data_IF_857254925280
#
_entry.id   IF_857254925280
#
_cell.length_a   1.000
_cell.length_b   1.000
_cell.length_c   1.000
_cell.angle_alpha   90.00
_cell.angle_beta   90.00
_cell.angle_gamma   90.00
#
_symmetry.space_group_name_H-M   'P 1'
#
loop_
_entity.id
_entity.type
_entity.pdbx_description
1 polymer ?
#
# COMPACT_ATOMS: atom_id res chain seq x y z
N UNK A 1 10.17 -11.89 9.60
CA UNK A 1 9.36 -12.23 8.05
C UNK A 1 9.81 -10.82 7.39
N UNK A 2 9.88 -10.83 6.19
CA UNK A 2 9.73 -9.67 5.12
C UNK A 2 8.62 -9.44 4.15
N UNK A 3 8.42 -7.86 3.97
CA UNK A 3 7.18 -7.56 3.62
C UNK A 3 8.09 -6.74 2.42
N UNK A 4 7.06 -6.92 0.89
CA UNK A 4 7.01 -6.49 -0.14
C UNK A 4 6.34 -5.59 -0.80
N UNK A 5 6.25 -4.37 -1.16
CA UNK A 5 5.03 -3.45 -1.33
C UNK A 5 5.39 -3.24 -3.28
N UNK A 6 5.04 -3.59 -3.75
CA UNK A 6 4.72 -3.37 -5.62
C UNK A 6 3.67 -2.76 -5.72
N UNK A 7 4.13 -1.65 -6.40
CA UNK A 7 3.35 -0.53 -6.77
C UNK A 7 2.79 -0.95 -8.35
N UNK A 8 1.55 -1.13 -8.89
CA UNK A 8 1.49 -1.46 -10.38
C UNK A 8 1.91 -0.79 -10.89
N UNK A 9 2.60 -1.00 -12.46
CA UNK A 9 2.94 -0.16 -13.60
C UNK A 9 2.48 1.09 -14.27
N UNK A 10 2.77 1.50 -14.88
CA UNK A 10 2.07 2.67 -15.48
C UNK A 10 0.73 2.81 -15.91
N UNK A 11 -0.57 3.63 -15.27
CA UNK A 11 -1.82 3.36 -15.23
C UNK A 11 -2.72 3.79 -16.65
N UNK A 12 -3.45 3.14 -17.30
CA UNK A 12 -4.66 3.35 -17.61
C UNK A 12 -6.02 3.53 -16.90
N UNK A 13 -6.30 4.81 -15.99
CA UNK A 13 -7.30 4.84 -15.09
C UNK A 13 -8.47 4.75 -15.56
N UNK A 14 -8.78 5.00 -16.95
CA UNK A 14 -9.80 5.19 -17.34
C UNK A 14 -10.86 3.73 -17.04
N UNK A 15 -9.85 2.80 -17.46
CA UNK A 15 -10.18 1.33 -18.69
C UNK A 15 -9.72 0.37 -16.71
N UNK A 16 -9.05 1.19 -15.97
CA UNK A 16 -8.43 0.54 -14.46
C UNK A 16 -7.64 -0.59 -14.77
N UNK A 17 -6.57 -0.45 -16.29
CA UNK A 17 -5.67 -1.34 -16.59
C UNK A 17 -4.15 -0.57 -16.37
N UNK A 18 -3.30 -1.40 -17.37
CA UNK A 18 -2.29 -1.02 -17.65
C UNK A 18 -2.33 -0.20 -19.31
N UNK A 19 -1.05 0.86 -19.34
CA UNK A 19 -0.75 1.21 -20.78
C UNK A 19 0.19 0.45 -21.64
N UNK A 20 0.36 0.32 -22.40
CA UNK A 20 1.59 -0.41 -23.12
C UNK A 20 3.45 -0.21 -22.73
N UNK A 21 3.36 0.92 -21.51
CA UNK A 21 4.60 1.29 -21.36
C UNK A 21 4.17 0.47 -19.92
N UNK A 22 3.13 0.29 -19.20
CA UNK A 22 3.15 -0.46 -18.06
C UNK A 22 3.17 -1.90 -17.97
N UNK A 23 2.72 -2.13 -19.02
CA UNK A 23 2.63 -4.30 -19.82
C UNK A 23 4.02 -4.11 -19.59
N UNK A 24 5.16 -3.21 -20.10
CA UNK A 24 6.55 -3.92 -20.87
C UNK A 24 7.35 -3.65 -18.99
N UNK A 25 6.85 -2.86 -18.11
CA UNK A 25 7.26 -2.68 -17.01
C UNK A 25 6.86 -3.47 -15.90
N UNK A 26 5.59 -4.14 -16.16
CA UNK A 26 5.57 -5.21 -15.76
C UNK A 26 6.18 -6.71 -16.04
N UNK A 27 6.32 -6.66 -17.84
CA UNK A 27 6.73 -7.99 -17.85
C UNK A 27 8.75 -8.02 -17.61
N UNK A 28 9.37 -6.80 -17.47
CA UNK A 28 10.41 -6.60 -16.76
C UNK A 28 10.74 -6.96 -14.98
N UNK A 29 9.50 -6.70 -14.21
CA UNK A 29 9.59 -6.72 -13.13
C UNK A 29 9.27 -8.51 -12.82
N UNK A 30 8.74 -9.07 -13.64
CA UNK A 30 8.23 -10.44 -13.64
C UNK A 30 9.63 -10.67 -13.91
N UNK A 31 10.62 -11.22 -14.18
CA UNK A 31 12.11 -11.49 -14.81
C UNK A 31 12.32 -11.40 -13.60
N UNK A 32 12.43 -10.20 -12.74
CA UNK A 32 13.00 -10.23 -11.35
C UNK A 32 12.30 -10.79 -10.55
N UNK A 33 10.88 -10.76 -10.09
CA UNK A 33 10.38 -11.64 -9.42
C UNK A 33 10.65 -13.15 -9.48
N UNK A 34 10.24 -13.54 -10.81
CA UNK A 34 10.68 -14.92 -11.22
C UNK A 34 11.89 -15.73 -9.55
N UNK A 35 13.12 -14.78 -9.76
CA UNK A 35 14.01 -15.72 -8.88
C UNK A 35 13.76 -15.42 -7.11
N UNK A 36 12.76 -14.67 -6.90
CA UNK A 36 12.75 -14.43 -5.57
C UNK A 36 12.29 -15.39 -4.59
N UNK A 37 12.88 -15.61 -3.23
CA UNK A 37 11.52 -16.60 -2.27
C UNK A 37 10.85 -15.95 -1.86
N UNK A 38 9.20 -16.38 -2.11
CA UNK A 38 8.25 -15.97 -1.55
C UNK A 38 7.39 -16.75 -1.53
N UNK A 39 6.92 -16.60 0.15
CA UNK A 39 6.25 -17.64 0.56
C UNK A 39 4.56 -17.28 0.76
N UNK A 40 4.08 -16.10 0.27
CA UNK A 40 3.19 -15.99 -0.29
C UNK A 40 2.71 -14.58 -1.66
N UNK A 41 1.97 -14.49 -2.48
CA UNK A 41 1.47 -13.49 -2.87
C UNK A 41 -0.21 -12.43 -2.34
N UNK A 42 -0.02 -11.22 -2.65
CA UNK A 42 -1.68 -10.75 -2.42
C UNK A 42 -1.54 -9.60 -3.32
N UNK A 43 -2.74 -9.69 -3.57
CA UNK A 43 -2.79 -8.47 -4.66
C UNK A 43 -4.19 -7.42 -4.31
N UNK A 44 -4.37 -6.34 -4.92
CA UNK A 44 -5.48 -5.25 -4.95
C UNK A 44 -6.39 -5.61 -5.83
N UNK A 45 -7.59 -5.37 -5.61
CA UNK A 45 -8.91 -5.85 -6.53
C UNK A 45 -8.54 -5.07 -7.41
N UNK A 46 -7.95 -4.06 -7.89
CA UNK A 46 -8.20 -2.91 -8.93
C UNK A 46 -7.18 -3.39 -10.40
N UNK A 47 -7.90 -3.38 -11.08
CA UNK A 47 -7.43 -4.13 -12.75
C UNK A 47 -5.69 -3.79 -13.05
N UNK A 48 -5.30 -2.73 -12.74
CA UNK A 48 -3.97 -2.24 -12.91
C UNK A 48 -2.63 -3.20 -11.97
N UNK A 49 -3.24 -3.21 -10.34
CA UNK A 49 -2.85 -3.65 -9.70
C UNK A 49 -2.77 -5.86 -10.08
N UNK A 50 -3.79 -6.23 -10.86
CA UNK A 50 -3.92 -7.36 -10.73
C UNK A 50 -2.87 -7.68 -12.06
N UNK A 51 -3.48 -7.04 -13.00
CA UNK A 51 -2.25 -7.06 -14.31
C UNK A 51 -0.86 -7.10 -14.25
N UNK A 52 -0.40 -6.19 -13.77
CA UNK A 52 0.90 -6.12 -12.96
C UNK A 52 1.39 -7.48 -11.99
N UNK A 53 0.16 -8.29 -11.51
CA UNK A 53 0.90 -9.24 -10.79
C UNK A 53 0.66 -10.52 -11.76
N UNK A 54 -0.23 -10.34 -12.87
CA UNK A 54 -0.23 -11.65 -13.27
C UNK A 54 0.59 -11.72 -14.13
N UNK A 55 1.77 -10.80 -14.63
CA UNK A 55 2.46 -11.18 -15.25
C UNK A 55 3.81 -12.33 -14.64
N UNK A 56 3.63 -11.43 -13.65
CA UNK A 56 4.95 -12.04 -12.54
C UNK A 56 4.41 -13.68 -12.30
N UNK A 57 2.75 -13.95 -11.77
CA UNK A 57 2.44 -15.31 -11.67
C UNK A 57 1.99 -16.15 -12.41
N UNK A 58 2.39 -15.53 -13.66
CA UNK A 58 1.92 -16.42 -15.14
C UNK A 58 3.97 -17.04 -15.01
N UNK A 59 4.61 -16.61 -15.00
CA UNK A 59 5.86 -16.56 -15.13
C UNK A 59 6.59 -17.75 -13.92
N UNK A 60 5.96 -17.65 -12.87
CA UNK A 60 6.17 -18.58 -11.56
C UNK A 60 5.42 -19.81 -11.34
N UNK A 61 4.42 -19.87 -11.95
CA UNK A 61 3.15 -20.99 -11.66
C UNK A 61 2.43 -20.46 -10.35
N UNK A 62 2.87 -19.59 -9.97
CA UNK A 62 2.20 -19.24 -8.53
C UNK A 62 0.36 -18.55 -8.48
N UNK A 63 0.08 -18.34 -7.78
CA UNK A 63 -0.95 -17.32 -7.38
C UNK A 63 -1.43 -16.64 -6.26
N UNK A 64 -2.08 -15.47 -6.94
CA UNK A 64 -2.27 -14.42 -5.53
C UNK A 64 -3.45 -14.31 -4.95
N UNK A 65 -3.65 -14.63 -3.68
CA UNK A 65 -4.75 -14.11 -2.92
C UNK A 65 -5.32 -12.20 -2.82
N UNK A 66 -6.75 -11.92 -3.32
CA UNK A 66 -7.28 -10.81 -3.66
C UNK A 66 -7.54 -9.84 -2.04
N UNK A 67 -6.71 -9.45 -1.31
CA UNK A 67 -7.55 -8.33 -0.40
C UNK A 67 -8.05 -7.14 -0.60
N UNK A 68 -9.43 -6.85 -0.02
CA UNK A 68 -9.97 -5.77 -0.47
C UNK A 68 -9.12 -4.21 0.29
N UNK A 69 -8.60 -4.83 0.97
CA UNK A 69 -7.91 -3.43 1.61
C UNK A 69 -6.74 -2.48 1.11
N UNK A 70 -6.14 -3.80 0.04
CA UNK A 70 -4.70 -3.40 -0.87
C UNK A 70 -5.25 -2.66 -2.08
N UNK A 71 -6.62 -2.03 -2.13
CA UNK A 71 -6.90 -1.03 -3.56
C UNK A 71 -6.25 0.57 -3.10
N UNK A 72 -6.17 1.06 -3.84
CA UNK A 72 -5.88 2.21 -3.74
C UNK A 72 -6.47 3.05 -2.64
N UNK A 73 -5.27 3.81 -1.42
CA UNK A 73 -6.24 4.22 -0.36
C UNK A 73 -7.01 5.53 -0.93
N UNK A 74 -8.35 5.08 -0.47
CA UNK A 74 -9.33 6.21 -0.75
C UNK A 74 -9.67 7.35 0.27
N UNK A 75 -9.05 7.34 1.16
CA UNK A 75 -9.25 8.51 2.23
C UNK A 75 -9.20 9.73 1.18
N UNK A 76 -10.03 10.81 0.98
CA UNK A 76 -9.98 11.90 0.46
C UNK A 76 -10.64 12.90 0.94
N UNK A 77 -10.17 14.05 0.58
CA UNK A 77 -10.12 15.71 1.32
C UNK A 77 -10.22 16.51 0.25
N UNK A 78 -11.42 17.24 0.11
CA UNK A 78 -12.04 18.22 -0.30
C UNK A 78 -11.09 19.18 -0.74
N UNK A 79 -11.04 19.78 -2.47
CA UNK A 79 -10.64 20.71 -2.50
C UNK A 79 -10.45 21.84 -2.94
N UNK A 80 -10.11 23.16 -2.80
CA UNK A 80 -10.69 24.81 -2.66
C UNK A 80 -11.70 24.60 -4.07
N UNK A 81 -11.24 23.99 -5.27
CA UNK A 81 -11.69 24.18 -6.79
C UNK A 81 -13.37 23.14 -6.42
N UNK A 82 -13.90 22.62 -5.74
CA UNK A 82 -14.83 21.49 -5.41
C UNK A 82 -14.02 19.95 -6.01
N UNK A 83 -13.26 19.82 -5.81
CA UNK A 83 -12.41 18.73 -6.06
C UNK A 83 -12.68 17.66 -5.44
N UNK A 84 -11.35 16.93 -5.54
CA UNK A 84 -11.50 15.89 -4.07
C UNK A 84 -9.87 14.90 -4.75
N UNK A 85 -8.79 15.00 -2.90
CA UNK A 85 -7.49 14.67 -3.37
C UNK A 85 -7.10 13.76 -2.69
N UNK A 86 -6.24 12.78 -2.27
CA UNK A 86 -5.58 12.27 -1.18
C UNK A 86 -4.54 12.90 -0.27
N UNK A 87 -4.02 12.21 1.06
CA UNK A 87 -3.35 13.18 1.62
C UNK A 87 -2.01 13.48 0.93
N UNK A 88 -1.82 12.10 0.06
CA UNK A 88 -0.18 12.44 -0.47
C UNK A 88 0.07 13.46 -1.89
N UNK A 89 -1.09 13.60 -2.41
CA UNK A 89 -1.12 14.96 -3.51
C UNK A 89 -1.18 16.70 -2.44
N UNK A 90 -1.35 16.81 -1.17
CA UNK A 90 -0.93 17.81 -1.46
C UNK A 90 0.40 18.28 -1.64
N UNK A 91 0.75 19.76 -2.15
CA UNK A 91 1.55 20.45 -2.19
C UNK A 91 2.25 20.53 -1.22
N UNK A 92 3.69 20.73 -1.11
CA UNK A 92 4.65 20.87 0.19
C UNK A 92 4.32 22.52 0.67
N UNK A 93 3.83 23.16 -0.21
CA UNK A 93 3.19 24.61 0.93
C UNK A 93 2.13 24.61 1.76
N UNK A 94 1.36 23.44 1.63
CA UNK A 94 0.14 23.20 2.52
C UNK A 94 0.53 22.23 3.51
N UNK A 95 1.66 21.67 4.03
CA UNK A 95 2.12 21.40 5.36
C UNK A 95 3.05 21.37 5.62
N UNK A 96 4.19 21.61 5.48
CA UNK A 96 5.45 21.77 5.15
C UNK A 96 5.67 22.76 6.23
N UNK A 97 5.13 23.71 6.75
CA UNK A 97 5.21 24.54 7.66
C UNK A 97 3.98 23.99 9.22
N UNK A 98 3.31 23.48 9.28
CA UNK A 98 2.34 22.75 9.73
C UNK A 98 2.95 21.21 10.72
N UNK A 99 2.98 21.51 12.18
CA UNK A 99 3.63 20.62 13.15
C UNK A 99 2.94 19.16 12.78
N UNK A 100 1.51 19.05 12.74
CA UNK A 100 0.76 18.13 13.08
C UNK A 100 1.17 17.20 11.05
N UNK A 101 1.61 17.30 10.96
CA UNK A 101 1.72 16.80 9.88
C UNK A 101 2.93 15.66 9.52
N UNK A 102 3.68 15.98 10.60
CA UNK A 102 4.61 15.28 10.82
C UNK A 102 4.44 14.16 12.15
N UNK A 103 3.62 14.39 13.26
CA UNK A 103 3.44 13.40 14.28
C UNK A 103 2.70 12.86 13.29
N UNK A 104 3.25 11.62 12.68
CA UNK A 104 2.67 9.88 12.30
C UNK A 104 1.41 9.59 12.88
N UNK A 105 1.01 9.90 14.25
CA UNK A 105 0.40 9.19 15.03
C UNK A 105 -1.37 10.05 15.40
N UNK A 106 -1.05 11.44 14.67
CA UNK A 106 -2.21 12.15 14.72
C UNK A 106 -2.57 13.68 13.39
N UNK A 107 -1.54 13.12 12.47
CA UNK A 107 -1.34 13.96 11.26
C UNK A 107 -2.60 14.03 10.38
N UNK A 108 -3.68 12.63 10.68
CA UNK A 108 -4.90 12.19 10.34
C UNK A 108 -5.71 13.13 10.78
N UNK A 109 -5.47 13.96 12.14
CA UNK A 109 -6.29 14.21 12.95
C UNK A 109 -6.68 15.84 13.20
N UNK A 110 -5.78 16.43 12.04
CA UNK A 110 -5.91 17.74 11.57
C UNK A 110 -6.81 18.04 10.79
N UNK A 111 -7.41 19.67 10.87
CA UNK A 111 -9.02 20.21 11.04
C UNK A 111 -8.83 19.60 9.23
N UNK A 112 -7.88 20.00 8.57
CA UNK A 112 -8.30 19.77 7.16
C UNK A 112 -8.55 17.80 6.84
N UNK A 113 -7.83 17.14 7.11
CA UNK A 113 -7.98 15.86 7.06
C UNK A 113 -9.36 15.35 7.80
N UNK A 114 -9.93 15.93 8.85
CA UNK A 114 -11.41 15.36 9.36
C UNK A 114 -12.46 16.23 8.33
N UNK A 115 -11.91 17.14 7.28
CA UNK A 115 -13.27 17.12 6.37
C UNK A 115 -13.57 16.27 5.44
N UNK A 116 -12.73 14.94 5.51
CA UNK A 116 -12.67 14.00 4.80
C UNK A 116 -13.03 12.69 5.70
N UNK A 117 -12.68 11.45 4.45
CA UNK A 117 -12.86 10.05 4.94
C UNK A 117 -11.36 9.96 5.89
N UNK A 118 -10.47 10.43 5.82
CA UNK A 118 -9.36 9.83 5.96
C UNK A 118 -9.04 8.75 6.98
N UNK A 119 -9.28 9.09 8.48
CA UNK A 119 -8.91 8.84 9.71
C UNK A 119 -9.54 6.99 9.33
N UNK A 120 -11.31 7.11 8.95
CA UNK A 120 -11.99 5.86 8.18
C UNK A 120 -11.15 4.58 7.54
N UNK A 121 -10.38 5.24 6.64
CA UNK A 121 -9.69 4.77 5.22
C UNK A 121 -8.73 4.18 6.58
N UNK A 122 -7.74 5.06 6.89
CA UNK A 122 -6.60 4.43 7.77
C UNK A 122 -6.91 3.12 8.15
N UNK A 123 -7.82 3.24 9.22
CA UNK A 123 -8.02 1.94 10.34
C UNK A 123 -8.39 1.26 9.95
N UNK A 124 -8.97 0.90 8.17
CA UNK A 124 -9.62 0.39 7.50
C UNK A 124 -8.23 -0.41 6.56
N UNK A 125 -7.84 -0.15 6.33
CA UNK A 125 -6.01 -0.35 6.22
C UNK A 125 -5.54 -1.02 7.24
N UNK A 126 -5.38 -0.56 8.20
CA UNK A 126 -4.68 -0.76 9.59
C UNK A 126 -5.26 -2.02 10.05
N UNK A 127 -6.38 -2.37 10.11
CA UNK A 127 -7.32 -3.69 10.67
C UNK A 127 -6.98 -4.74 9.79
N UNK A 128 -6.89 -4.14 8.43
CA UNK A 128 -6.50 -5.14 7.56
C UNK A 128 -4.93 -5.72 7.33
N UNK A 129 -3.95 -5.00 8.06
CA UNK A 129 -2.73 -5.35 7.89
C UNK A 129 -2.39 -6.10 9.39
N UNK A 130 -2.87 -5.60 10.05
CA UNK A 130 -3.32 -6.04 11.81
C UNK A 130 -3.64 -7.54 11.95
N UNK A 131 -4.32 -7.91 10.98
CA UNK A 131 -5.14 -9.05 10.90
C UNK A 131 -4.26 -10.39 10.32
N UNK A 132 -3.84 -9.40 8.93
CA UNK A 132 -2.56 -10.31 8.08
C UNK A 132 -1.37 -10.91 8.87
N UNK A 133 -0.86 -10.18 9.21
CA UNK A 133 0.02 -9.90 10.57
C UNK A 133 0.11 -10.94 11.83
N UNK A 134 -1.09 -11.05 12.28
CA UNK A 134 -1.37 -12.01 13.34
C UNK A 134 -1.87 -13.42 12.74
N UNK A 135 -2.24 -13.23 11.76
CA UNK A 135 -2.22 -14.76 10.96
C UNK A 135 -0.78 -15.49 11.00
N UNK A 136 0.37 -14.46 10.66
CA UNK A 136 1.64 -14.97 10.26
C UNK A 136 2.09 -14.76 12.08
N UNK A 137 2.07 -14.50 13.07
CA UNK A 137 2.49 -14.11 14.31
C UNK A 137 2.67 -13.50 14.68
N UNK A 138 2.34 -12.67 14.19
CA UNK A 138 2.62 -10.43 14.80
C UNK A 138 1.98 -10.04 15.45
N UNK A 139 1.39 -10.25 16.41
CA UNK A 139 0.03 -9.09 17.18
C UNK A 139 0.44 -7.99 17.64
N UNK A 140 -0.30 -6.87 16.78
CA UNK A 140 -0.13 -5.48 16.87
C UNK A 140 -0.54 -5.16 18.36
N UNK A 141 0.21 -4.59 19.48
CA UNK A 141 -0.21 -4.44 20.82
C UNK A 141 0.76 -2.89 21.30
N UNK A 142 -0.11 -2.01 21.85
CA UNK A 142 0.16 -0.40 22.30
C UNK A 142 1.47 -0.12 21.32
N UNK A 143 0.96 -0.08 20.26
CA UNK A 143 1.81 0.55 18.81
C UNK A 143 3.00 -0.21 18.45
N UNK A 144 3.24 -1.41 19.08
CA UNK A 144 4.55 -2.07 18.91
C UNK A 144 3.68 -3.78 18.53
N UNK A 145 4.84 -4.86 17.61
CA UNK A 145 4.71 -5.65 17.24
C UNK A 145 4.96 -6.99 18.30
N UNK A 146 3.63 -7.72 19.16
CA UNK A 146 4.46 -8.65 20.20
C UNK A 146 4.48 -9.62 18.57
N UNK A 147 6.14 -10.57 18.76
CA UNK A 147 6.27 -12.24 18.07
C UNK A 147 5.63 -13.47 18.80
N UNK A 148 4.18 -13.99 18.55
CA UNK A 148 4.25 -15.08 19.35
C UNK A 148 5.27 -15.97 18.47
N UNK A 149 5.03 -16.09 17.17
CA UNK A 149 5.91 -16.86 16.42
C UNK A 149 7.39 -16.14 15.33
N UNK A 150 8.21 -16.70 15.76
CA UNK A 150 8.65 -15.91 14.03
C UNK A 150 8.95 -16.86 13.19
N UNK A 151 8.92 -16.07 11.99
CA UNK A 151 8.77 -16.39 10.58
C UNK A 151 9.62 -15.50 9.67
N UNK A 152 10.58 -16.72 8.52
CA UNK A 152 11.40 -15.75 7.73
C UNK A 152 10.81 -15.72 6.36
N UNK A 153 8.84 -15.89 6.46
CA UNK A 153 8.42 -16.11 5.07
C UNK A 153 8.77 -14.33 4.37
N UNK A 154 8.77 -14.19 3.15
CA UNK A 154 8.50 -13.09 2.48
C UNK A 154 7.11 -13.17 2.19
N UNK A 155 6.17 -11.89 1.99
CA UNK A 155 5.22 -11.99 1.75
C UNK A 155 5.29 -10.76 0.58
N UNK A 156 4.42 -11.08 -0.76
CA UNK A 156 4.66 -10.00 -1.39
C UNK A 156 3.41 -9.31 -2.22
N UNK A 157 3.05 -7.83 -1.59
CA UNK A 157 2.14 -7.56 -2.19
C UNK A 157 2.24 -6.13 -3.77
N UNK A 158 1.00 -6.97 -4.67
CA UNK A 158 1.11 -6.29 -5.65
C UNK A 158 -0.20 -5.18 -5.55
N UNK A 159 0.12 -3.82 -5.43
CA UNK A 159 -0.71 -3.32 -4.72
C UNK A 159 -0.91 -1.16 -5.23
N UNK A 160 -0.85 -0.24 -4.53
CA UNK A 160 -0.60 1.15 -5.19
C UNK A 160 -0.12 2.12 -3.86
N UNK A 161 0.12 3.39 -4.67
CA UNK A 161 1.23 4.11 -3.28
C UNK A 161 0.28 4.55 -2.43
N UNK A 162 -0.61 5.20 -2.36
CA UNK A 162 -1.23 5.58 -1.04
C UNK A 162 -1.42 4.78 0.17
N UNK A 163 -1.96 3.10 -0.79
CA UNK A 163 -2.26 2.07 0.49
C UNK A 163 -0.41 1.51 1.17
N UNK A 164 0.38 1.62 0.62
CA UNK A 164 1.92 1.29 0.63
C UNK A 164 2.32 2.60 1.74
N UNK A 165 1.80 3.75 1.38
CA UNK A 165 2.05 4.97 2.51
C UNK A 165 1.45 4.37 3.64
N UNK A 166 0.49 4.38 3.64
CA UNK A 166 -0.57 4.16 4.66
C UNK A 166 -0.14 2.84 6.13
N UNK A 167 0.30 1.75 5.02
CA UNK A 167 1.13 0.56 5.73
C UNK A 167 2.24 1.07 6.39
N UNK A 168 3.31 0.93 5.69
CA UNK A 168 4.69 1.11 5.85
C UNK A 168 5.12 2.29 6.53
N UNK A 169 4.94 3.66 6.46
CA UNK A 169 5.19 5.25 7.02
C UNK A 169 4.39 4.64 8.14
N UNK A 170 3.41 4.87 8.18
CA UNK A 170 2.47 5.70 9.39
C UNK A 170 2.11 4.13 10.18
N UNK A 171 2.22 3.09 9.55
CA UNK A 171 1.54 2.07 10.50
C UNK A 171 2.99 1.05 11.20
N UNK A 172 3.76 0.65 10.18
CA UNK A 172 4.99 -0.18 10.78
C UNK A 172 6.03 0.31 10.89
N UNK A 173 6.09 1.73 10.91
CA UNK A 173 6.91 2.45 11.31
C UNK A 173 8.74 1.94 10.28
N UNK A 174 8.28 1.74 8.90
CA UNK A 174 9.07 1.59 8.19
C UNK A 174 10.36 2.39 7.75
N UNK A 175 11.91 2.45 7.97
CA UNK A 175 12.21 3.46 6.75
C UNK A 175 12.56 3.40 5.89
N UNK A 176 12.01 4.18 4.68
CA UNK A 176 12.38 4.05 3.55
C UNK A 176 14.05 4.50 3.42
N UNK A 177 14.40 2.78 2.71
CA UNK A 177 15.77 2.97 2.09
C UNK A 177 15.89 3.27 0.91
N UNK A 178 16.18 4.53 0.64
CA UNK A 178 16.65 4.82 -0.80
C UNK A 178 17.04 4.17 -1.40
N UNK A 179 16.94 3.16 -2.46
CA UNK A 179 17.31 2.73 -3.37
C UNK A 179 18.33 3.56 -4.34
#
# INVERSE_FOLDING_TARGET
>A
MRLIFIRHGDPDYVHDTLTEKGKREAELLAQRVKNWDVSKFYVSPLGRAQLTAEYSLKLRGDTAETLPWLREFNGIIPTSDGGHRIPWDMYPTEWADKEIYYDRNNWFKSDYMQTGNVEEQLKWVHEGIDKLLADHGYIHENGMFRIEKHSDETLVFFCHFGVSMAVSYTHLRAHETKA
#
